data_IF_863257731237
#
_entry.id   IF_863257731237
#
_cell.length_a   1.000
_cell.length_b   1.000
_cell.length_c   1.000
_cell.angle_alpha   90.00
_cell.angle_beta   90.00
_cell.angle_gamma   90.00
#
_symmetry.space_group_name_H-M   'P 1'
#
loop_
_entity.id
_entity.type
_entity.pdbx_description
1 polymer ?
#
# COMPACT_ATOMS: atom_id res chain seq x y z
N UNK A 1 1.16 -23.18 1.81
CA UNK A 1 -0.21 -21.96 0.94
C UNK A 1 -1.75 -21.57 1.45
N UNK A 2 -1.90 -21.81 2.22
CA UNK A 2 -3.38 -21.33 2.67
C UNK A 2 -2.54 -19.83 3.40
N UNK A 3 -2.27 -19.43 3.92
CA UNK A 3 -1.76 -18.05 4.13
C UNK A 3 -2.25 -16.71 3.26
N UNK A 4 -1.77 -17.32 1.96
CA UNK A 4 -1.94 -16.34 0.61
C UNK A 4 -3.13 -16.79 -0.34
N UNK A 5 -3.26 -18.09 -0.29
CA UNK A 5 -4.71 -19.03 -1.79
C UNK A 5 -5.90 -19.58 -0.31
N UNK A 6 -5.59 -19.01 1.18
CA UNK A 6 -6.99 -19.71 2.25
C UNK A 6 -8.04 -18.81 1.85
N UNK A 7 -8.03 -17.93 1.15
CA UNK A 7 -9.58 -17.24 1.29
C UNK A 7 -9.56 -16.28 0.14
N UNK A 8 -10.27 -16.40 -0.70
CA UNK A 8 -10.73 -15.28 -1.96
C UNK A 8 -10.28 -13.76 -1.63
N UNK A 9 -10.45 -13.42 -0.64
CA UNK A 9 -10.34 -11.84 -0.07
C UNK A 9 -8.39 -12.03 0.01
N UNK A 10 -7.94 -13.09 0.90
CA UNK A 10 -6.75 -13.34 0.89
C UNK A 10 -5.44 -13.25 -0.68
N UNK A 11 -6.26 -14.27 -1.83
CA UNK A 11 -5.62 -14.79 -2.87
C UNK A 11 -5.81 -13.27 -3.62
N UNK A 12 -7.12 -12.56 -3.96
CA UNK A 12 -7.17 -11.27 -4.28
C UNK A 12 -6.13 -10.30 -3.94
N UNK A 13 -5.81 -10.21 -3.13
CA UNK A 13 -5.18 -9.19 -2.63
C UNK A 13 -3.84 -9.43 -2.21
N UNK A 14 -2.95 -10.65 -2.95
CA UNK A 14 -1.63 -11.20 -2.57
C UNK A 14 -1.18 -10.96 -4.63
N UNK A 15 -2.65 -11.35 -5.20
CA UNK A 15 -2.36 -10.72 -6.85
C UNK A 15 -2.37 -9.97 -7.26
N UNK A 16 -2.84 -8.65 -6.58
CA UNK A 16 -2.92 -7.27 -6.80
C UNK A 16 -1.29 -6.37 -6.06
N UNK A 17 -0.85 -6.90 -4.88
CA UNK A 17 0.12 -6.56 -4.54
C UNK A 17 1.48 -6.70 -5.41
N UNK A 18 0.93 -8.29 -5.73
CA UNK A 18 2.19 -9.20 -6.88
C UNK A 18 2.19 -8.20 -7.99
N UNK A 19 1.24 -7.26 -8.85
CA UNK A 19 0.53 -6.80 -9.76
C UNK A 19 1.37 -5.79 -9.59
N UNK A 20 1.08 -4.92 -8.69
CA UNK A 20 2.14 -3.29 -7.98
C UNK A 20 3.03 -3.43 -8.16
N UNK A 21 3.88 -4.64 -7.34
CA UNK A 21 5.33 -4.64 -7.69
C UNK A 21 5.36 -4.53 -8.95
N UNK A 22 5.27 -5.90 -9.50
CA UNK A 22 5.27 -5.91 -11.56
C UNK A 22 5.21 -4.28 -11.70
N UNK A 23 3.86 -3.51 -11.12
CA UNK A 23 3.68 -2.37 -12.57
C UNK A 23 5.04 -1.32 -11.59
N UNK A 24 5.46 -1.32 -10.37
CA UNK A 24 6.44 -0.43 -10.44
C UNK A 24 7.76 -0.95 -10.93
N UNK A 25 8.36 -2.15 -10.53
CA UNK A 25 9.36 -2.69 -11.19
C UNK A 25 9.62 -2.63 -12.79
N UNK A 26 8.38 -2.70 -13.77
CA UNK A 26 8.19 -2.47 -14.81
C UNK A 26 8.54 -0.57 -15.38
N UNK A 27 8.24 0.25 -13.97
CA UNK A 27 8.37 1.59 -14.45
C UNK A 27 9.68 1.99 -14.46
N UNK A 28 10.23 1.21 -13.51
CA UNK A 28 11.91 1.45 -12.86
C UNK A 28 12.96 0.79 -14.10
N UNK A 29 12.32 -0.07 -15.03
CA UNK A 29 13.23 -1.18 -15.58
C UNK A 29 13.03 -0.04 -17.11
N UNK A 30 11.90 0.39 -17.33
CA UNK A 30 11.16 1.35 -18.99
C UNK A 30 11.58 2.64 -18.94
N UNK A 31 12.25 3.40 -17.81
CA UNK A 31 12.26 4.50 -17.16
C UNK A 31 12.51 5.26 -18.36
N UNK A 32 13.53 5.02 -19.36
CA UNK A 32 13.75 5.56 -20.45
C UNK A 32 12.84 5.77 -21.16
N UNK A 33 11.22 5.14 -21.46
CA UNK A 33 10.95 5.10 -22.65
C UNK A 33 9.29 5.93 -22.42
N UNK A 34 9.50 6.24 -20.84
CA UNK A 34 8.04 6.77 -20.02
C UNK A 34 8.02 8.66 -20.70
N UNK A 35 7.92 8.82 -21.27
CA UNK A 35 6.71 10.56 -21.35
C UNK A 35 6.04 11.03 -20.26
N UNK A 36 5.17 10.13 -19.84
CA UNK A 36 4.68 10.94 -18.99
C UNK A 36 4.67 10.46 -17.45
N UNK A 37 5.22 10.93 -16.86
CA UNK A 37 5.47 10.45 -15.48
C UNK A 37 4.57 10.52 -14.17
N UNK A 38 3.77 11.78 -14.61
CA UNK A 38 2.49 12.07 -14.02
C UNK A 38 1.29 10.90 -13.33
N UNK A 39 0.67 10.60 -15.15
CA UNK A 39 0.21 9.21 -15.34
C UNK A 39 -0.02 8.46 -14.40
N UNK A 40 1.41 7.88 -14.77
CA UNK A 40 2.01 6.32 -14.03
C UNK A 40 1.73 6.58 -12.30
N UNK A 41 2.12 7.76 -11.71
CA UNK A 41 2.15 8.46 -10.71
C UNK A 41 0.97 8.33 -10.20
N UNK A 42 -0.46 8.59 -11.06
CA UNK A 42 -1.80 8.31 -10.73
C UNK A 42 -2.41 6.94 -10.51
N UNK A 43 -1.93 6.26 -11.89
CA UNK A 43 -2.33 5.21 -11.64
C UNK A 43 -1.46 4.36 -10.58
N UNK A 44 -0.81 4.27 -9.74
CA UNK A 44 0.37 3.89 -8.50
C UNK A 44 -0.60 4.41 -7.28
N UNK A 45 -1.05 5.71 -7.49
CA UNK A 45 -2.14 5.57 -6.29
C UNK A 45 -2.74 5.36 -6.35
N UNK A 46 -3.74 5.86 -7.44
CA UNK A 46 -5.04 4.79 -7.48
C UNK A 46 -4.98 3.42 -6.73
N UNK A 47 -4.16 2.60 -7.94
CA UNK A 47 -4.10 1.04 -7.36
C UNK A 47 -3.36 0.49 -5.84
N UNK A 48 -2.95 1.30 -5.24
CA UNK A 48 -2.38 1.38 -4.37
C UNK A 48 -3.56 1.79 -3.36
N UNK A 49 -4.37 2.95 -3.56
CA UNK A 49 -5.75 3.17 -2.58
C UNK A 49 -6.27 1.78 -2.18
N UNK A 50 -6.78 1.41 -3.58
CA UNK A 50 -7.63 -0.35 -4.15
C UNK A 50 -7.06 -0.74 -3.08
N UNK A 51 -5.64 -1.78 -3.06
CA UNK A 51 -4.88 -2.28 -2.57
C UNK A 51 -4.70 -1.71 -0.82
N UNK A 52 -4.92 -1.00 -0.56
CA UNK A 52 -4.67 -0.73 1.00
C UNK A 52 -6.32 -1.03 1.48
N UNK A 53 -7.11 -0.73 0.64
CA UNK A 53 -8.56 -0.68 1.28
C UNK A 53 -8.97 -2.33 1.10
N UNK A 54 -8.69 -3.15 0.43
CA UNK A 54 -8.48 -4.54 0.25
C UNK A 54 -7.97 -5.29 1.39
N UNK A 55 -6.50 -5.04 1.21
CA UNK A 55 -5.87 -4.96 2.95
C UNK A 55 -6.78 -4.81 4.56
N UNK A 56 -6.65 -3.57 3.94
CA UNK A 56 -7.37 -3.33 5.46
C UNK A 56 -8.96 -4.15 6.12
N UNK A 57 -9.38 -4.53 4.88
CA UNK A 57 -10.57 -5.36 5.08
C UNK A 57 -10.73 -6.96 5.20
N UNK A 58 -9.24 -7.57 4.88
CA UNK A 58 -9.06 -8.65 4.89
C UNK A 58 -8.05 -8.58 5.98
N UNK A 59 -7.17 -7.95 6.42
CA UNK A 59 -6.95 -7.79 8.46
C UNK A 59 -7.94 -7.77 9.00
N UNK A 60 -9.05 -7.02 8.97
CA UNK A 60 -9.97 -6.96 9.92
C UNK A 60 -9.91 -5.50 10.92
N UNK A 61 -9.08 -4.75 10.06
CA UNK A 61 -9.12 -3.32 10.53
C UNK A 61 -10.15 -2.42 10.78
N UNK A 62 -11.11 -3.01 10.40
CA UNK A 62 -12.37 -2.00 10.63
C UNK A 62 -13.07 -2.54 11.98
N UNK A 63 -12.82 -4.07 12.03
CA UNK A 63 -13.19 -4.14 13.56
C UNK A 63 -12.23 -3.78 14.32
N UNK A 64 -11.11 -4.02 14.39
CA UNK A 64 -9.87 -3.65 15.05
C UNK A 64 -10.46 -2.39 15.76
N UNK A 65 -11.12 -1.04 14.78
CA UNK A 65 -11.42 -0.36 14.95
C UNK A 65 -12.83 0.04 15.91
N UNK A 66 -13.60 -0.82 15.58
CA UNK A 66 -15.08 -0.78 16.17
C UNK A 66 -14.96 -1.59 17.42
N UNK A 67 -13.81 -2.43 17.79
CA UNK A 67 -13.63 -3.29 18.75
C UNK A 67 -13.21 -1.57 20.09
N UNK A 68 -12.11 -1.13 19.47
CA UNK A 68 -11.82 0.32 20.09
C UNK A 68 -12.64 1.08 20.35
N UNK A 69 -13.72 1.64 19.75
CA UNK A 69 -14.61 2.30 20.37
C UNK A 69 -15.89 1.84 21.51
N UNK A 70 -16.42 0.98 21.03
CA UNK A 70 -17.69 0.10 21.57
C UNK A 70 -17.04 -0.61 21.86
N UNK A 71 -16.39 -2.40 22.01
CA UNK A 71 -16.30 -3.69 21.75
C UNK A 71 -17.12 -4.34 21.62
N UNK A 72 -18.14 -4.20 20.54
CA UNK A 72 -19.08 -4.61 19.85
C UNK A 72 -18.79 -5.80 19.45
N UNK A 73 -17.43 -6.11 18.78
CA UNK A 73 -17.37 -7.35 17.55
C UNK A 73 -15.56 -7.66 18.20
N UNK A 74 -15.28 -8.45 18.21
CA UNK A 74 -14.01 -9.30 18.23
C UNK A 74 -12.40 -8.47 17.17
N UNK A 75 -11.30 -8.35 17.61
CA UNK A 75 -10.84 -7.04 16.76
C UNK A 75 -10.22 -7.88 15.85
N UNK A 76 -9.54 -7.52 14.47
CA UNK A 76 -9.07 -8.13 13.83
C UNK A 76 -7.26 -8.44 13.79
N UNK A 77 -6.56 -8.67 12.60
CA UNK A 77 -5.13 -9.68 13.18
C UNK A 77 -4.42 -8.23 14.34
N UNK A 78 -4.28 -6.75 13.55
CA UNK A 78 -3.56 -5.99 14.31
C UNK A 78 -4.68 -5.39 15.20
N UNK A 79 -3.82 -4.89 16.30
CA UNK A 79 -4.51 -3.64 17.24
C UNK A 79 -3.60 -2.24 16.49
N UNK A 80 -4.93 -1.60 17.09
CA UNK A 80 -4.84 -0.32 16.61
C UNK A 80 -3.07 0.58 16.80
N UNK A 81 -3.35 0.09 18.03
CA UNK A 81 -2.08 1.14 17.97
C UNK A 81 -0.27 0.03 17.89
N UNK A 82 -0.08 -0.33 16.80
CA UNK A 82 0.99 -1.51 16.16
C UNK A 82 2.02 -0.91 15.60
N UNK A 83 2.59 -1.44 15.46
CA UNK A 83 4.08 -1.06 14.58
C UNK A 83 3.98 -1.24 13.27
N UNK A 84 3.00 -2.11 12.70
CA UNK A 84 2.38 -1.97 11.60
C UNK A 84 0.95 -1.17 10.73
N UNK A 85 0.47 -0.24 12.05
CA UNK A 85 -0.20 0.57 11.57
C UNK A 85 0.22 1.74 11.47
N UNK A 86 1.54 1.96 12.50
CA UNK A 86 1.73 3.47 12.62
C UNK A 86 3.12 3.71 11.56
N UNK A 87 4.18 2.47 10.92
CA UNK A 87 4.21 2.82 9.60
C UNK A 87 3.53 2.75 8.59
N UNK A 88 2.13 2.04 8.68
CA UNK A 88 1.47 2.14 7.48
C UNK A 88 1.05 3.71 7.26
N UNK A 89 0.30 4.29 8.20
CA UNK A 89 0.77 5.86 8.79
C UNK A 89 1.56 6.71 8.19
N UNK A 90 2.94 6.30 8.76
CA UNK A 90 3.80 7.09 7.88
C UNK A 90 3.92 7.15 6.26
N UNK A 91 3.68 5.85 5.95
CA UNK A 91 4.24 5.64 4.36
C UNK A 91 2.52 6.28 3.51
N UNK A 92 1.86 6.38 4.46
CA UNK A 92 0.38 7.10 3.83
C UNK A 92 0.49 8.50 3.60
N UNK A 93 1.32 9.46 5.08
CA UNK A 93 1.58 10.31 4.63
C UNK A 93 2.30 10.75 3.76
N UNK A 94 3.39 9.65 3.42
CA UNK A 94 4.82 10.03 2.44
C UNK A 94 4.05 10.17 0.92
N UNK A 95 2.89 9.22 0.97
CA UNK A 95 2.05 8.90 -0.01
C UNK A 95 1.28 10.59 -0.32
N UNK A 96 0.85 10.90 0.10
CA UNK A 96 -0.48 12.44 0.25
C UNK A 96 1.16 13.30 -0.27
N UNK A 97 1.99 13.41 0.40
CA UNK A 97 2.88 14.51 0.26
C UNK A 97 3.25 14.20 -1.07
N UNK A 98 3.40 12.95 -1.82
CA UNK A 98 4.32 13.11 -3.32
C UNK A 98 2.89 13.16 -3.74
N UNK A 99 1.54 12.83 -3.83
CA UNK A 99 0.37 13.17 -4.52
C UNK A 99 0.18 14.41 -4.77
N UNK A 100 0.54 15.16 -3.84
CA UNK A 100 -0.16 16.73 -4.34
C UNK A 100 1.45 17.33 -4.57
N UNK A 101 2.16 16.58 -4.57
CA UNK A 101 3.27 17.75 -4.94
C UNK A 101 4.17 17.22 -6.94
N UNK A 102 3.42 15.73 -7.09
CA UNK A 102 3.29 15.48 -8.50
C UNK A 102 2.58 16.36 -9.34
N UNK A 103 1.64 16.76 -9.00
CA UNK A 103 0.80 18.01 -10.48
C UNK A 103 1.56 19.24 -10.00
N UNK A 104 1.96 19.77 -8.95
CA UNK A 104 3.15 20.93 -8.78
C UNK A 104 4.06 20.51 -9.84
N UNK A 105 4.28 20.02 -9.44
CA UNK A 105 6.07 19.26 -10.27
C UNK A 105 5.81 19.83 -11.88
N UNK A 106 6.73 20.56 -12.23
CA UNK A 106 6.58 21.34 -14.19
C UNK A 106 7.65 20.80 -14.90
N UNK A 107 8.78 19.95 -14.30
CA UNK A 107 9.59 19.22 -14.57
C UNK A 107 9.13 17.27 -15.15
N UNK A 108 8.94 16.80 -16.46
CA UNK A 108 9.34 15.18 -16.05
C UNK A 108 10.10 14.60 -15.01
N UNK A 109 11.39 15.37 -15.09
CA UNK A 109 12.13 14.80 -14.10
C UNK A 109 11.97 14.54 -12.42
N UNK A 110 11.57 16.07 -11.96
CA UNK A 110 10.87 15.84 -10.73
C UNK A 110 9.47 14.97 -10.31
N UNK A 111 8.12 14.96 -11.82
CA UNK A 111 7.88 14.49 -11.56
C UNK A 111 8.14 12.68 -10.80
N UNK A 112 9.15 11.92 -11.87
CA UNK A 112 9.94 10.92 -11.47
C UNK A 112 10.47 10.86 -10.40
N UNK A 113 10.96 11.57 -9.61
CA UNK A 113 11.46 11.58 -8.28
C UNK A 113 10.05 11.38 -7.49
N UNK A 114 9.09 12.21 -7.43
CA UNK A 114 8.04 12.16 -7.14
C UNK A 114 7.43 10.82 -7.14
N UNK A 115 7.41 9.98 -8.51
CA UNK A 115 6.70 9.09 -8.21
C UNK A 115 7.80 7.97 -7.69
N UNK A 116 9.30 8.31 -7.43
CA UNK A 116 10.15 7.10 -6.66
C UNK A 116 9.11 6.89 -5.26
N UNK A 117 9.54 8.81 -4.73
CA UNK A 117 8.86 8.64 -3.40
C UNK A 117 7.39 8.05 -3.18
N UNK A 118 6.56 8.25 -3.95
CA UNK A 118 5.29 7.53 -3.57
C UNK A 118 5.01 6.34 -3.67
N UNK A 119 6.26 5.84 -4.40
CA UNK A 119 6.31 4.43 -5.24
C UNK A 119 6.87 3.65 -3.81
N UNK A 120 7.53 4.36 -3.09
CA UNK A 120 8.29 3.99 -1.88
C UNK A 120 7.51 3.72 -0.60
N UNK A 121 6.97 4.89 -0.46
CA UNK A 121 5.51 4.82 0.82
C UNK A 121 4.70 3.89 0.14
N UNK A 122 4.65 3.07 -0.45
CA UNK A 122 3.47 2.50 -1.10
C UNK A 122 4.63 1.00 -0.58
N UNK A 123 5.28 0.84 -0.99
CA UNK A 123 6.59 -0.33 -0.36
C UNK A 123 6.49 -0.45 0.46
N UNK A 124 7.19 0.35 1.28
CA UNK A 124 7.34 0.35 2.61
C UNK A 124 5.56 -0.12 3.67
N UNK A 125 4.43 0.35 3.07
CA UNK A 125 3.19 -0.46 3.82
C UNK A 125 3.35 -1.88 3.50
N UNK A 126 3.12 -2.23 2.39
CA UNK A 126 3.28 -3.21 1.77
C UNK A 126 4.26 -4.33 2.31
N UNK A 127 5.82 -4.18 2.46
CA UNK A 127 6.43 -4.97 3.41
C UNK A 127 6.28 -5.15 4.70
N UNK A 128 5.89 -4.00 5.42
CA UNK A 128 5.79 -4.11 6.93
C UNK A 128 4.07 -4.94 7.26
N UNK A 129 3.37 -4.58 6.27
CA UNK A 129 2.13 -5.15 7.03
C UNK A 129 2.41 -6.61 6.47
N UNK A 130 3.08 -7.37 5.71
CA UNK A 130 3.55 -8.69 5.11
C UNK A 130 4.21 -9.44 5.75
N UNK A 131 4.87 -8.16 6.21
CA UNK A 131 6.52 -9.32 7.43
C UNK A 131 5.87 -9.24 8.49
N UNK A 132 5.27 -8.24 9.08
CA UNK A 132 4.14 -8.24 10.15
C UNK A 132 3.32 -9.70 10.47
N UNK A 133 2.44 -9.85 9.28
CA UNK A 133 1.55 -10.78 9.29
C UNK A 133 2.41 -12.35 9.08
N UNK A 134 3.56 -12.74 8.27
CA UNK A 134 4.37 -13.58 8.92
C UNK A 134 5.19 -13.76 10.15
N UNK A 135 5.51 -13.14 10.98
CA UNK A 135 5.62 -12.89 12.04
C UNK A 135 4.59 -13.30 12.74
N UNK A 136 3.12 -12.74 13.24
CA UNK A 136 2.11 -12.99 14.06
C UNK A 136 1.83 -14.83 13.59
N UNK A 137 2.05 -14.96 12.47
CA UNK A 137 1.78 -16.39 12.86
C UNK A 137 2.60 -17.84 13.15
N UNK A 138 3.69 -17.17 13.53
CA UNK A 138 4.78 -18.01 13.85
C UNK A 138 4.86 -17.82 15.45
#
# INVERSE_FOLDING_TARGET
MKLYFGNMVTTVTTLMIVSLVGLVGYSIGNRSNINFWGRRSLIVLAYGLVICCFAAARDGLDKTIQYTIDGSCNPGIFSLVSVPNIVGCVGAAIIIIAAIATPIAKSQHMREIWFYVMSGGVMLKIVVMEIARIIQMF
#
